data_IF_573192136014
#
_entry.id   IF_573192136014
#
_cell.length_a   1.000
_cell.length_b   1.000
_cell.length_c   1.000
_cell.angle_alpha   90.00
_cell.angle_beta   90.00
_cell.angle_gamma   90.00
#
_symmetry.space_group_name_H-M   'P 1'
#
loop_
_entity.id
_entity.type
_entity.pdbx_description
1 polymer ?
#
# COMPACT_ATOMS: atom_id res chain seq x y z
N UNK A 1 -40.08 18.17 -22.04
CA UNK A 1 -39.64 19.20 -22.37
C UNK A 1 -38.79 19.58 -20.89
N UNK A 2 -37.69 19.69 -20.96
CA UNK A 2 -36.52 20.46 -19.88
C UNK A 2 -35.70 20.96 -20.18
N UNK A 3 -35.86 21.96 -20.35
CA UNK A 3 -34.73 22.70 -21.30
C UNK A 3 -33.36 22.73 -20.15
N UNK A 4 -32.52 22.24 -20.64
CA UNK A 4 -31.26 22.24 -20.16
C UNK A 4 -30.45 23.55 -20.53
N UNK A 5 -30.77 24.53 -19.96
CA UNK A 5 -29.98 26.19 -20.32
C UNK A 5 -28.55 24.96 -19.88
N UNK A 6 -27.96 25.60 -21.51
CA UNK A 6 -26.24 25.25 -21.16
C UNK A 6 -25.86 26.62 -20.16
N UNK A 7 -24.53 26.15 -19.60
CA UNK A 7 -23.93 26.67 -18.69
C UNK A 7 -22.87 27.28 -19.88
N UNK A 8 -22.87 28.90 -19.33
CA UNK A 8 -22.11 29.79 -20.03
C UNK A 8 -21.07 29.28 -20.15
N UNK A 9 -19.87 29.98 -21.12
CA UNK A 9 -19.24 29.54 -21.18
C UNK A 9 -18.62 30.35 -20.55
N UNK A 10 -17.36 29.59 -19.77
CA UNK A 10 -16.00 30.58 -19.05
C UNK A 10 -15.60 31.44 -19.93
N UNK A 11 -16.24 32.70 -19.73
CA UNK A 11 -15.61 33.69 -20.09
C UNK A 11 -13.84 33.42 -20.27
N UNK A 12 -12.91 33.50 -21.76
CA UNK A 12 -11.56 33.26 -21.94
C UNK A 12 -11.24 34.31 -21.03
N UNK A 13 -10.00 34.40 -20.34
CA UNK A 13 -9.24 35.48 -19.71
C UNK A 13 -8.42 36.13 -20.58
N UNK A 14 -8.39 37.80 -20.36
CA UNK A 14 -8.05 38.14 -21.39
C UNK A 14 -6.57 38.08 -21.53
N UNK A 15 -4.92 38.11 -22.46
CA UNK A 15 -4.43 37.98 -22.16
C UNK A 15 -3.19 38.93 -20.97
N UNK A 16 -3.69 40.28 -21.71
CA UNK A 16 -3.34 41.45 -20.33
C UNK A 16 -4.53 41.98 -19.30
N UNK A 17 -5.19 41.25 -19.16
CA UNK A 17 -6.11 41.28 -17.83
C UNK A 17 -5.05 41.00 -16.47
N UNK A 18 -5.73 41.78 -15.17
CA UNK A 18 -4.95 41.44 -14.26
C UNK A 18 -5.63 40.08 -13.68
N UNK A 19 -6.28 39.40 -14.36
CA UNK A 19 -6.84 37.86 -13.86
C UNK A 19 -5.34 36.94 -14.70
N UNK A 20 -5.04 37.14 -15.48
CA UNK A 20 -4.10 36.52 -16.28
C UNK A 20 -3.04 37.03 -15.32
N UNK A 21 -2.32 38.22 -15.22
CA UNK A 21 -1.27 37.95 -13.89
C UNK A 21 -1.42 37.43 -12.77
N UNK A 22 -2.81 37.55 -12.35
CA UNK A 22 -2.38 37.03 -10.80
C UNK A 22 -2.29 35.28 -11.13
N UNK A 23 -3.10 34.22 -12.56
CA UNK A 23 -2.55 33.18 -12.86
C UNK A 23 -1.26 32.84 -12.97
N UNK A 24 -0.45 33.74 -13.42
CA UNK A 24 0.37 33.54 -14.19
C UNK A 24 1.31 34.07 -12.68
N UNK A 25 1.21 34.45 -12.07
CA UNK A 25 1.96 34.78 -10.70
C UNK A 25 1.68 33.66 -9.61
N UNK A 26 0.57 32.86 -9.37
CA UNK A 26 0.28 31.38 -9.03
C UNK A 26 1.02 30.38 -9.65
N UNK A 27 1.41 30.17 -11.29
CA UNK A 27 1.87 29.56 -11.18
C UNK A 27 3.33 29.64 -10.89
N UNK A 28 4.09 30.71 -10.76
CA UNK A 28 5.51 31.20 -10.09
C UNK A 28 5.57 30.15 -8.87
N UNK A 29 4.64 30.82 -8.35
CA UNK A 29 4.63 30.21 -6.75
C UNK A 29 4.50 28.52 -6.80
N UNK A 30 3.46 28.12 -7.86
CA UNK A 30 3.73 26.65 -7.57
C UNK A 30 4.94 26.10 -7.90
N UNK A 31 5.41 26.64 -9.25
CA UNK A 31 6.82 25.94 -9.74
C UNK A 31 8.16 26.33 -8.91
N UNK A 32 7.59 27.40 -8.11
CA UNK A 32 8.80 27.42 -6.92
C UNK A 32 8.89 26.37 -5.65
N UNK A 33 7.35 26.16 -5.53
CA UNK A 33 7.01 25.23 -4.51
C UNK A 33 7.37 23.66 -4.64
N UNK A 34 7.56 23.01 -6.58
CA UNK A 34 7.38 21.84 -6.91
C UNK A 34 8.53 21.03 -6.23
N UNK A 35 9.78 21.86 -6.08
CA UNK A 35 11.17 20.46 -5.22
C UNK A 35 10.51 20.08 -3.79
N UNK A 36 9.92 21.30 -3.29
CA UNK A 36 9.19 20.63 -1.84
C UNK A 36 8.38 19.66 -1.67
N UNK A 37 7.45 20.03 -3.02
CA UNK A 37 6.13 18.77 -3.40
C UNK A 37 6.77 17.50 -4.30
N UNK A 38 7.35 17.44 -4.36
CA UNK A 38 8.50 16.29 -5.12
C UNK A 38 9.02 15.39 -3.72
N UNK A 39 9.73 16.02 -2.89
CA UNK A 39 10.15 15.20 -1.94
C UNK A 39 8.93 14.86 -0.83
N UNK A 40 7.96 15.37 -0.79
CA UNK A 40 6.66 14.91 -0.01
C UNK A 40 5.98 14.06 -1.20
N UNK A 41 5.88 13.99 -2.37
CA UNK A 41 5.70 12.92 -3.02
C UNK A 41 6.42 11.56 -2.75
N UNK A 42 7.78 11.71 -2.88
CA UNK A 42 9.11 11.03 -2.45
C UNK A 42 8.75 9.86 -1.20
N UNK A 43 8.51 11.04 0.11
CA UNK A 43 7.73 10.69 1.40
C UNK A 43 6.38 9.74 1.35
N UNK A 44 5.57 10.24 0.63
CA UNK A 44 4.58 9.75 -0.01
C UNK A 44 4.36 8.74 -0.62
N UNK A 45 5.16 8.11 -1.44
CA UNK A 45 5.48 7.00 -1.71
C UNK A 45 6.11 5.91 -1.06
N UNK A 46 7.49 6.51 -0.14
CA UNK A 46 7.73 5.30 0.63
C UNK A 46 6.83 4.84 1.71
N UNK A 47 6.34 6.35 2.08
CA UNK A 47 4.98 5.50 3.32
C UNK A 47 3.92 4.56 2.95
N UNK A 48 3.97 4.81 1.79
CA UNK A 48 3.02 3.50 0.68
C UNK A 48 3.41 2.20 1.04
N UNK A 49 4.82 2.45 0.72
CA UNK A 49 5.79 0.58 0.47
C UNK A 49 5.87 0.46 1.45
N UNK A 50 5.71 1.45 2.69
CA UNK A 50 6.55 1.19 3.98
C UNK A 50 5.16 0.15 4.86
N UNK A 51 3.76 0.56 4.52
CA UNK A 51 2.36 0.19 4.74
C UNK A 51 2.11 -1.19 4.29
N UNK A 52 2.53 -1.56 3.24
CA UNK A 52 2.65 -2.80 2.62
C UNK A 52 3.28 -3.46 3.28
N UNK A 53 4.50 -3.24 2.90
CA UNK A 53 5.47 -4.15 3.80
C UNK A 53 4.91 -4.98 5.45
N UNK A 54 4.72 -3.71 5.99
CA UNK A 54 3.56 -4.01 7.74
C UNK A 54 2.58 -4.75 7.40
N UNK A 55 2.01 -4.51 6.04
CA UNK A 55 0.39 -5.31 5.82
C UNK A 55 0.78 -6.80 6.01
N UNK A 56 1.90 -7.02 5.09
CA UNK A 56 2.40 -8.00 4.13
C UNK A 56 3.08 -9.05 5.91
N UNK A 57 3.96 -8.38 6.37
CA UNK A 57 4.63 -8.78 7.33
C UNK A 57 3.56 -9.41 8.84
N UNK A 58 2.53 -8.53 8.91
CA UNK A 58 1.51 -8.90 9.73
C UNK A 58 0.33 -10.46 9.04
N UNK A 59 0.80 -10.86 7.91
CA UNK A 59 -0.12 -11.52 7.81
C UNK A 59 0.82 -12.66 7.67
N UNK A 60 2.50 -12.78 7.49
CA UNK A 60 2.94 -13.70 7.55
C UNK A 60 3.45 -14.36 9.12
N UNK A 61 3.24 -13.40 10.04
CA UNK A 61 2.95 -13.26 11.60
C UNK A 61 1.81 -14.39 11.88
N UNK A 62 0.95 -14.22 10.94
CA UNK A 62 -0.64 -15.08 11.47
C UNK A 62 0.10 -16.61 10.83
N UNK A 63 0.56 -16.24 9.67
CA UNK A 63 0.60 -17.93 9.08
C UNK A 63 1.86 -18.82 9.72
N UNK A 64 3.19 -17.82 10.24
CA UNK A 64 4.08 -19.13 11.52
C UNK A 64 2.67 -19.04 12.67
N UNK A 65 2.18 -18.65 13.01
CA UNK A 65 0.85 -18.70 14.25
C UNK A 65 0.34 -19.72 14.14
N UNK A 66 -0.19 -20.21 12.94
CA UNK A 66 -0.89 -21.47 12.40
C UNK A 66 -0.08 -22.60 12.12
N UNK A 67 1.16 -21.99 11.35
CA UNK A 67 1.96 -23.49 11.26
C UNK A 67 2.47 -23.66 12.83
N UNK A 68 2.89 -23.07 13.41
CA UNK A 68 3.30 -23.04 14.92
C UNK A 68 2.36 -24.12 15.85
N UNK A 69 0.54 -23.86 15.48
CA UNK A 69 -0.53 -24.29 16.32
C UNK A 69 -0.52 -26.10 15.95
N UNK A 70 -0.44 -26.22 13.77
CA UNK A 70 -0.83 -27.29 13.79
C UNK A 70 0.55 -28.32 14.09
N UNK A 71 2.06 -27.44 14.24
CA UNK A 71 2.87 -28.61 14.76
C UNK A 71 2.67 -28.67 15.87
N UNK A 72 2.41 -28.07 17.03
CA UNK A 72 2.33 -28.50 18.21
C UNK A 72 1.36 -29.54 18.44
N UNK A 73 -0.09 -29.70 17.46
CA UNK A 73 -0.74 -30.59 17.89
C UNK A 73 -0.30 -31.87 17.03
N UNK A 74 0.42 -32.07 16.02
CA UNK A 74 1.09 -32.93 15.34
C UNK A 74 1.78 -33.47 16.32
N UNK A 75 2.76 -33.06 17.05
CA UNK A 75 3.48 -33.58 17.85
C UNK A 75 2.32 -33.86 19.36
N UNK A 76 1.83 -32.92 19.67
CA UNK A 76 0.89 -34.22 20.73
C UNK A 76 0.45 -35.42 20.34
N UNK A 77 -0.11 -35.51 19.19
CA UNK A 77 -0.82 -36.39 18.32
C UNK A 77 0.33 -37.91 18.24
N UNK A 78 1.50 -37.34 18.03
CA UNK A 78 2.81 -38.63 17.75
C UNK A 78 3.06 -39.00 19.07
N UNK A 79 3.15 -38.04 20.24
CA UNK A 79 3.43 -38.71 21.52
C UNK A 79 2.53 -39.60 22.34
N UNK A 80 1.27 -39.11 21.71
CA UNK A 80 0.10 -40.29 21.72
C UNK A 80 0.40 -41.52 21.26
N UNK A 81 0.51 -41.57 20.26
CA UNK A 81 0.87 -42.78 19.48
C UNK A 81 2.01 -43.30 20.00
N UNK A 82 3.04 -42.94 20.39
CA UNK A 82 4.26 -43.67 21.20
C UNK A 82 3.73 -44.08 22.34
N UNK A 83 3.32 -43.30 23.61
CA UNK A 83 2.51 -43.68 24.87
C UNK A 83 1.35 -45.17 24.41
N UNK A 84 0.35 -45.23 23.13
CA UNK A 84 -0.41 -46.25 23.08
C UNK A 84 0.06 -47.42 22.96
N UNK A 85 1.69 -47.27 22.06
CA UNK A 85 2.35 -48.47 21.75
C UNK A 85 2.99 -48.71 22.45
N UNK A 86 3.53 -48.09 23.44
CA UNK A 86 3.95 -48.59 24.82
C UNK A 86 3.26 -49.16 25.85
N UNK A 87 1.94 -49.02 25.62
CA UNK A 87 0.91 -49.19 26.52
C UNK A 87 -0.07 -50.80 26.16
N UNK A 88 0.06 -51.13 24.64
CA UNK A 88 -0.87 -52.19 23.78
C UNK A 88 -1.49 -51.40 23.83
N UNK A 89 -2.04 -50.44 23.32
CA UNK A 89 -3.70 -49.91 23.16
C UNK A 89 -3.93 -50.05 21.56
N UNK A 90 -4.12 -50.51 20.65
CA UNK A 90 -3.84 -50.59 19.54
C UNK A 90 -4.83 -49.51 19.09
N UNK A 91 -6.48 -49.50 20.09
CA UNK A 91 -7.00 -48.56 19.47
C UNK A 91 -6.82 -46.87 19.99
N UNK A 92 -6.17 -46.72 20.71
CA UNK A 92 -5.40 -45.21 20.84
C UNK A 92 -4.51 -45.19 19.89
N UNK A 93 -3.74 -46.01 19.56
CA UNK A 93 -2.67 -45.84 18.72
C UNK A 93 -3.05 -45.86 17.26
N UNK A 94 -3.89 -46.36 16.64
CA UNK A 94 -4.42 -46.09 15.22
C UNK A 94 -5.21 -44.88 15.09
N UNK A 95 -5.81 -44.61 16.26
CA UNK A 95 -6.73 -42.79 16.16
C UNK A 95 -5.32 -42.03 16.44
N UNK A 96 -4.68 -42.28 16.93
CA UNK A 96 -3.03 -41.05 17.71
C UNK A 96 -2.83 -41.26 15.78
N UNK A 97 -2.29 -41.98 15.24
CA UNK A 97 -1.48 -42.31 13.99
C UNK A 97 -2.39 -41.50 12.98
N UNK A 98 -4.02 -41.58 12.58
CA UNK A 98 -4.69 -41.38 12.11
C UNK A 98 -4.47 -39.28 12.01
N UNK A 99 -5.17 -39.24 12.91
CA UNK A 99 -4.47 -37.99 13.19
C UNK A 99 -3.71 -37.00 13.39
N UNK A 100 -2.42 -38.02 13.35
CA UNK A 100 -1.40 -37.08 13.25
C UNK A 100 -0.68 -37.06 11.83
N UNK A 101 -1.54 -38.24 10.56
CA UNK A 101 -1.23 -38.34 9.36
C UNK A 101 -2.08 -36.81 8.54
N UNK A 102 -3.67 -36.77 9.55
CA UNK A 102 -3.94 -35.16 8.99
C UNK A 102 -3.63 -34.29 9.01
N UNK A 103 -2.55 -33.71 10.66
CA UNK A 103 -2.14 -33.08 10.78
C UNK A 103 -0.82 -33.07 10.53
N UNK A 104 -0.12 -33.97 9.84
CA UNK A 104 1.03 -33.92 8.58
C UNK A 104 0.87 -33.03 7.35
N UNK A 105 -0.28 -33.47 6.94
CA UNK A 105 -0.85 -33.20 5.52
C UNK A 105 -0.82 -31.73 5.88
N UNK A 106 -1.91 -30.89 6.79
CA UNK A 106 -1.54 -29.79 6.85
C UNK A 106 -0.82 -29.25 7.49
N UNK A 107 0.01 -29.44 7.96
CA UNK A 107 1.40 -28.54 8.48
C UNK A 107 2.07 -28.67 7.08
N UNK A 108 2.11 -29.91 6.04
CA UNK A 108 2.76 -29.54 4.98
C UNK A 108 2.10 -28.17 4.20
N UNK A 109 1.28 -27.96 4.00
CA UNK A 109 0.52 -26.77 3.53
C UNK A 109 0.19 -25.61 3.99
N UNK A 110 0.51 -25.40 5.31
CA UNK A 110 1.12 -24.37 5.87
C UNK A 110 2.17 -23.71 5.69
N UNK A 111 3.55 -24.33 6.08
CA UNK A 111 4.63 -24.70 5.81
C UNK A 111 5.00 -23.79 4.36
N UNK A 112 4.01 -24.38 3.63
CA UNK A 112 4.15 -23.42 1.88
C UNK A 112 3.40 -22.47 2.01
N UNK A 113 2.47 -21.90 2.71
CA UNK A 113 1.90 -20.55 2.88
C UNK A 113 2.71 -19.94 3.56
N UNK A 114 3.60 -20.09 4.49
CA UNK A 114 4.51 -19.53 5.42
C UNK A 114 5.71 -19.09 4.75
N UNK A 115 5.89 -20.01 3.80
CA UNK A 115 7.38 -19.71 2.99
C UNK A 115 6.52 -18.39 1.61
N UNK A 116 5.64 -18.85 1.40
CA UNK A 116 4.98 -18.16 0.37
C UNK A 116 4.65 -16.24 1.00
N UNK A 117 4.18 -16.52 2.07
CA UNK A 117 4.48 -14.93 2.70
C UNK A 117 5.53 -14.36 3.25
N UNK A 118 6.72 -15.39 3.54
CA UNK A 118 7.88 -14.72 3.77
C UNK A 118 8.71 -13.88 2.44
N UNK A 119 8.13 -14.93 1.29
CA UNK A 119 8.69 -14.10 -0.01
C UNK A 119 7.89 -12.91 -0.42
N UNK A 120 7.00 -12.88 0.37
CA UNK A 120 6.36 -11.56 -0.47
C UNK A 120 7.08 -10.57 0.60
N UNK A 121 6.83 -10.59 2.30
CA UNK A 121 7.60 -9.59 2.48
C UNK A 121 8.98 -9.09 1.82
N UNK A 122 9.81 -9.63 1.66
CA UNK A 122 11.08 -10.19 1.10
C UNK A 122 10.51 -8.73 -0.36
N UNK A 123 10.44 -9.69 -1.36
CA UNK A 123 9.72 -8.70 -2.73
C UNK A 123 9.09 -7.02 -2.32
N UNK A 124 8.23 -7.31 -1.23
CA UNK A 124 7.68 -6.00 -1.03
C UNK A 124 8.67 -5.02 -0.08
N UNK A 125 9.76 -5.32 0.38
CA UNK A 125 11.17 -4.53 0.83
C UNK A 125 12.06 -4.79 -0.44
N UNK A 126 12.02 -4.95 -0.99
CA UNK A 126 13.11 -5.00 -2.00
C UNK A 126 12.38 -4.04 -3.24
N UNK A 127 10.98 -3.85 -3.31
CA UNK A 127 10.10 -3.17 -4.50
C UNK A 127 10.01 -1.90 -3.65
N UNK A 128 10.26 -2.14 -2.30
CA UNK A 128 10.07 -0.56 -1.57
C UNK A 128 11.41 0.19 -1.36
N UNK A 129 12.18 -0.13 -1.41
CA UNK A 129 13.84 -0.06 -1.56
C UNK A 129 14.26 0.37 -0.09
N UNK A 130 13.65 -0.70 0.73
CA UNK A 130 14.34 -1.19 1.84
C UNK A 130 15.36 -1.87 2.38
N UNK A 131 15.88 -2.23 3.14
CA UNK A 131 17.24 -3.05 3.18
C UNK A 131 16.52 -4.32 4.23
N UNK A 132 16.07 -3.56 5.23
CA UNK A 132 14.92 -4.87 6.35
C UNK A 132 13.43 -4.16 6.97
N UNK A 133 13.08 -5.10 7.51
CA UNK A 133 11.65 -4.34 8.46
C UNK A 133 12.03 -3.25 9.52
N UNK A 134 13.50 -3.08 10.13
CA UNK A 134 13.21 -1.78 10.48
C UNK A 134 13.27 -0.60 10.28
N UNK A 135 14.13 -0.40 8.81
CA UNK A 135 13.88 0.85 7.71
C UNK A 135 12.70 0.65 7.29
N UNK A 136 11.84 -0.23 7.27
CA UNK A 136 10.39 -0.08 6.35
C UNK A 136 9.66 0.77 7.72
N UNK A 137 9.35 0.32 8.92
CA UNK A 137 8.74 0.51 10.21
C UNK A 137 9.11 1.83 10.74
N UNK A 138 10.27 2.39 10.11
CA UNK A 138 10.98 3.84 10.62
C UNK A 138 9.91 4.77 8.92
N UNK A 139 9.65 4.39 8.25
CA UNK A 139 8.92 4.74 7.26
C UNK A 139 7.85 4.63 7.08
N UNK A 140 6.86 4.18 8.26
CA UNK A 140 5.49 4.36 8.49
C UNK A 140 5.13 5.63 9.03
N UNK A 141 3.82 6.12 8.48
CA UNK A 141 3.31 6.74 9.01
C UNK A 141 1.44 6.87 9.08
N UNK A 142 1.50 7.32 10.32
CA UNK A 142 0.50 7.32 11.33
C UNK A 142 -1.06 7.35 10.26
N UNK A 143 -2.23 6.98 10.58
CA UNK A 143 -3.19 6.98 9.69
C UNK A 143 -3.61 8.79 8.84
N UNK A 144 -3.08 9.49 10.01
CA UNK A 144 -3.83 11.37 9.75
C UNK A 144 -2.72 11.69 9.37
N UNK A 145 -1.23 11.35 9.75
CA UNK A 145 -0.01 11.78 9.35
C UNK A 145 0.14 11.26 7.32
N UNK A 146 -0.38 10.24 7.65
CA UNK A 146 -0.57 9.59 5.90
C UNK A 146 -1.91 10.18 5.34
N UNK A 147 -2.99 10.21 5.71
CA UNK A 147 -3.57 10.76 5.07
C UNK A 147 -3.62 12.58 5.21
N UNK A 148 -3.49 12.60 5.34
CA UNK A 148 -3.12 14.83 5.55
C UNK A 148 -1.85 15.05 4.36
N UNK A 149 -1.04 14.14 4.31
CA UNK A 149 0.28 13.71 3.15
C UNK A 149 -0.17 13.43 1.91
N UNK A 150 -1.05 12.94 1.87
CA UNK A 150 -1.60 12.61 0.53
C UNK A 150 -2.79 13.37 0.31
N UNK A 151 -3.48 14.21 0.88
CA UNK A 151 -4.40 15.20 0.73
C UNK A 151 -3.68 16.43 0.06
N UNK A 152 -2.40 16.92 0.62
CA UNK A 152 -1.28 17.77 0.46
C UNK A 152 -0.86 17.94 -0.70
N UNK A 153 -0.32 16.62 -1.29
CA UNK A 153 0.14 15.93 -2.25
C UNK A 153 -0.94 16.38 -3.56
N UNK A 154 -1.93 15.63 -3.04
CA UNK A 154 -2.93 15.51 -4.28
C UNK A 154 -3.50 16.83 -4.58
N UNK A 155 -3.72 17.81 -3.56
CA UNK A 155 -4.24 19.64 -3.48
C UNK A 155 -3.38 20.32 -4.40
N UNK A 156 -1.76 19.90 -3.99
CA UNK A 156 -0.95 20.71 -4.89
C UNK A 156 -0.86 20.15 -6.65
N UNK A 157 -0.96 19.08 -7.09
CA UNK A 157 -1.48 18.80 -8.30
C UNK A 157 -1.97 18.57 -8.87
N UNK A 158 -3.33 18.32 -8.27
CA UNK A 158 -4.74 19.17 -8.96
C UNK A 158 -4.35 20.53 -9.15
N UNK A 159 -3.77 21.64 -8.30
CA UNK A 159 -4.24 23.44 -8.26
C UNK A 159 -2.99 23.55 -9.22
N UNK A 160 -1.69 22.76 -9.54
CA UNK A 160 -0.73 22.70 -10.85
C UNK A 160 -1.67 22.38 -12.02
N UNK A 161 -2.28 21.13 -12.09
CA UNK A 161 -2.68 20.73 -13.15
C UNK A 161 -3.86 22.01 -13.56
N UNK A 162 -4.75 22.04 -13.25
CA UNK A 162 -5.63 23.28 -13.46
C UNK A 162 -5.05 24.67 -13.77
N UNK A 163 -3.78 25.26 -13.11
CA UNK A 163 -3.05 26.67 -12.78
C UNK A 163 -2.67 26.16 -14.40
N UNK A 164 -1.75 25.31 -14.61
CA UNK A 164 -0.97 25.37 -16.25
C UNK A 164 -2.14 25.20 -17.18
N UNK A 165 -3.32 24.70 -16.98
CA UNK A 165 -3.86 24.40 -17.95
C UNK A 165 -4.43 25.73 -18.48
N UNK A 166 -5.00 26.35 -17.49
CA UNK A 166 -5.53 28.00 -17.37
C UNK A 166 -4.29 28.87 -17.82
N UNK A 167 -3.32 29.25 -17.66
CA UNK A 167 -2.03 29.37 -18.61
C UNK A 167 -1.54 28.72 -20.07
N UNK A 168 -1.86 27.81 -20.21
CA UNK A 168 -1.99 26.98 -21.58
C UNK A 168 -2.84 28.03 -22.31
N UNK A 169 -3.89 27.96 -21.82
CA UNK A 169 -5.13 28.57 -23.02
C UNK A 169 -5.07 30.02 -23.07
N UNK A 170 -4.40 31.01 -22.06
CA UNK A 170 -4.15 32.28 -22.56
C UNK A 170 -2.95 32.53 -23.38
N UNK A 171 -2.05 32.00 -23.45
CA UNK A 171 -0.81 31.96 -24.33
C UNK A 171 -1.33 31.26 -25.82
N UNK A 172 -1.83 30.57 -25.87
CA UNK A 172 -2.78 29.67 -27.29
C UNK A 172 -3.87 30.87 -27.64
N UNK A 173 -4.26 31.38 -26.43
CA UNK A 173 -5.26 32.66 -27.61
C UNK A 173 -4.85 33.77 -27.67
N UNK A 174 -3.64 34.04 -27.21
CA UNK A 174 -2.75 35.50 -27.70
C UNK A 174 -1.96 35.19 -28.76
N UNK A 175 -1.51 33.38 -29.36
CA UNK A 175 -0.85 32.92 -30.24
C UNK A 175 -1.57 33.26 -31.12
N UNK A 176 -2.80 32.95 -31.32
CA UNK A 176 -3.71 33.08 -32.44
C UNK A 176 -4.32 34.67 -32.66
N UNK A 177 -4.07 35.29 -32.00
CA UNK A 177 -4.36 36.92 -32.57
C UNK A 177 -3.18 37.66 -32.77
N UNK A 178 -2.19 37.23 -32.69
CA UNK A 178 -0.55 37.45 -33.71
C UNK A 178 -0.37 37.13 -34.87
#
# INVERSE_FOLDING_TARGET
MNDTKPAAPKQAIAPDSPEADALFAHMEELVDALPAMEAEGERLARARAAREVARLERYRKGQEKELQFIQKKFDEQMAIERAAKESGDDAAEENARYNALNLGNQKSIRYGAEQNAALKVKEALQTGGFSDLDEAHAAELDDDEFAALEQKVEEYRSDYSDTLAACQAIVDAEEAQA
#
